data_IF_321490680029
#
_entry.id   IF_321490680029
#
_cell.length_a   1.000
_cell.length_b   1.000
_cell.length_c   1.000
_cell.angle_alpha   90.00
_cell.angle_beta   90.00
_cell.angle_gamma   90.00
#
_symmetry.space_group_name_H-M   'P 1'
#
loop_
_entity.id
_entity.type
_entity.pdbx_description
1 polymer ?
#
# COMPACT_ATOMS: atom_id res chain seq x y z
N UNK A 1 -32.35 -4.98 -45.95
CA UNK A 1 -31.17 -6.58 -45.66
C UNK A 1 -31.46 -6.50 -44.12
N UNK A 2 -31.46 -6.59 -42.72
CA UNK A 2 -31.82 -6.56 -41.29
C UNK A 2 -31.01 -7.41 -40.79
N UNK A 3 -29.88 -6.79 -40.41
CA UNK A 3 -28.82 -7.58 -39.57
C UNK A 3 -29.61 -7.80 -37.89
N UNK A 4 -29.72 -9.36 -38.10
CA UNK A 4 -29.90 -9.49 -36.96
C UNK A 4 -28.77 -9.30 -35.45
N UNK A 5 -28.36 -8.63 -34.42
CA UNK A 5 -27.74 -8.43 -33.08
C UNK A 5 -27.54 -9.64 -32.83
N UNK A 6 -26.54 -10.56 -33.26
CA UNK A 6 -25.60 -11.54 -32.42
C UNK A 6 -25.80 -11.69 -31.43
N UNK A 7 -26.19 -12.60 -30.47
CA UNK A 7 -26.01 -12.54 -29.20
C UNK A 7 -24.31 -12.73 -28.78
N UNK A 8 -23.75 -12.07 -27.94
CA UNK A 8 -22.37 -12.26 -27.57
C UNK A 8 -22.84 -13.09 -26.20
N UNK A 9 -22.73 -14.56 -25.80
CA UNK A 9 -22.68 -14.91 -24.85
C UNK A 9 -21.85 -14.88 -24.00
N UNK A 10 -21.40 -13.61 -23.18
CA UNK A 10 -20.32 -14.07 -22.21
C UNK A 10 -20.11 -15.03 -21.60
N UNK A 11 -19.41 -15.81 -22.06
CA UNK A 11 -18.83 -16.44 -20.82
C UNK A 11 -18.45 -16.32 -19.37
N UNK A 12 -19.75 -16.69 -18.55
CA UNK A 12 -19.36 -16.14 -16.83
C UNK A 12 -18.48 -17.82 -16.85
N UNK A 13 -16.61 -16.86 -16.62
CA UNK A 13 -15.58 -17.70 -16.30
C UNK A 13 -16.09 -17.59 -14.76
N UNK A 14 -16.60 -18.44 -13.65
CA UNK A 14 -16.78 -18.89 -12.40
C UNK A 14 -14.79 -18.77 -12.33
N UNK A 15 -14.56 -17.54 -11.79
CA UNK A 15 -13.32 -17.44 -10.89
C UNK A 15 -13.24 -17.57 -9.89
N UNK A 16 -12.22 -18.37 -9.27
CA UNK A 16 -12.31 -18.84 -7.96
C UNK A 16 -12.57 -16.92 -7.48
N UNK A 17 -13.07 -16.41 -6.29
CA UNK A 17 -12.91 -15.09 -5.53
C UNK A 17 -11.56 -14.95 -4.95
N UNK A 18 -11.39 -13.46 -5.10
CA UNK A 18 -10.65 -12.64 -5.21
C UNK A 18 -9.31 -13.14 -3.52
N UNK A 19 -10.43 -13.46 -2.62
CA UNK A 19 -9.98 -14.16 -1.10
C UNK A 19 -9.15 -15.86 -1.39
N UNK A 20 -9.56 -16.34 -2.13
CA UNK A 20 -9.04 -17.61 -2.42
C UNK A 20 -8.15 -17.53 -3.27
N UNK A 21 -7.44 -16.45 -3.80
CA UNK A 21 -6.39 -16.69 -5.22
C UNK A 21 -5.79 -15.84 -4.15
N UNK A 22 -5.85 -14.66 -3.14
CA UNK A 22 -4.82 -13.98 -2.50
C UNK A 22 -4.55 -14.24 -1.12
N UNK A 23 -5.58 -14.77 -0.38
CA UNK A 23 -4.87 -14.91 1.11
C UNK A 23 -4.19 -16.35 1.14
N UNK A 24 -3.20 -15.93 1.59
CA UNK A 24 -1.85 -17.07 1.44
C UNK A 24 -2.11 -17.47 2.93
N UNK A 25 -1.87 -19.08 3.23
CA UNK A 25 -1.78 -20.01 4.65
C UNK A 25 -0.65 -18.65 5.23
N UNK A 26 -0.53 -18.58 6.37
CA UNK A 26 0.45 -18.08 6.76
C UNK A 26 1.32 -19.05 7.78
N UNK A 27 3.15 -19.48 8.05
CA UNK A 27 3.61 -20.17 8.55
C UNK A 27 3.80 -19.84 10.13
N UNK A 28 3.46 -20.24 11.25
CA UNK A 28 4.36 -19.77 12.66
C UNK A 28 5.91 -19.52 12.57
N UNK A 29 6.22 -19.91 11.58
CA UNK A 29 8.11 -19.67 11.30
C UNK A 29 8.15 -18.44 10.84
N UNK A 30 7.12 -17.65 9.69
CA UNK A 30 7.49 -16.92 9.24
C UNK A 30 6.74 -15.37 10.40
N UNK A 31 6.44 -15.71 11.21
CA UNK A 31 5.65 -14.52 12.26
C UNK A 31 6.95 -14.17 12.91
N UNK A 32 6.58 -12.83 12.72
CA UNK A 32 8.02 -12.28 13.49
C UNK A 32 7.68 -12.06 14.81
N UNK A 33 9.02 -12.52 15.59
CA UNK A 33 9.27 -12.89 17.08
C UNK A 33 9.00 -11.36 18.00
N UNK A 34 8.74 -11.96 19.66
CA UNK A 34 8.67 -10.15 20.07
C UNK A 34 7.89 -9.42 20.17
N UNK A 35 6.27 -9.87 18.95
CA UNK A 35 5.32 -9.20 18.56
C UNK A 35 4.12 -10.44 19.58
N UNK A 36 2.94 -9.22 19.99
CA UNK A 36 1.65 -9.39 19.76
C UNK A 36 0.79 -8.71 19.36
N UNK A 37 -0.46 -9.30 19.10
CA UNK A 37 -1.50 -8.83 18.43
C UNK A 37 -2.78 -9.93 18.74
N UNK A 38 -4.00 -8.64 18.68
CA UNK A 38 -5.04 -8.67 18.81
C UNK A 38 -6.22 -7.99 17.80
N UNK A 39 -7.37 -8.71 18.09
CA UNK A 39 -8.77 -7.63 17.16
C UNK A 39 -9.83 -8.04 17.66
N UNK A 40 -10.35 -6.82 17.83
CA UNK A 40 -11.89 -6.76 18.30
C UNK A 40 -13.06 -6.18 17.62
N UNK A 41 -14.33 -6.36 17.65
CA UNK A 41 -15.17 -5.67 17.12
C UNK A 41 -15.45 -4.30 18.82
N UNK A 42 -15.05 -3.60 18.39
CA UNK A 42 -15.40 -1.82 19.06
C UNK A 42 -16.54 -1.43 19.17
N UNK A 43 -17.02 -1.85 18.13
CA UNK A 43 -18.47 -1.03 17.32
C UNK A 43 -18.23 0.33 16.61
N UNK A 44 -17.24 0.71 15.97
CA UNK A 44 -16.85 1.69 15.45
C UNK A 44 -18.03 2.15 14.08
N UNK A 45 -17.99 1.21 13.13
CA UNK A 45 -18.88 1.34 11.71
C UNK A 45 -20.19 1.32 12.78
N UNK A 46 -20.74 0.80 13.11
CA UNK A 46 -21.84 0.75 13.84
C UNK A 46 -22.29 1.99 14.97
N UNK A 47 -21.43 2.48 15.34
CA UNK A 47 -21.67 3.88 15.77
C UNK A 47 -21.78 4.68 14.74
N UNK A 48 -20.68 4.81 13.78
CA UNK A 48 -20.20 5.91 12.39
C UNK A 48 -21.94 5.89 11.62
N UNK A 49 -22.35 4.65 11.32
CA UNK A 49 -23.66 3.98 10.39
C UNK A 49 -24.39 3.20 10.96
N UNK A 50 -25.82 3.95 11.90
CA UNK A 50 -26.51 3.29 12.88
C UNK A 50 -27.62 2.28 11.88
N UNK A 51 -27.60 2.91 10.64
CA UNK A 51 -28.94 2.71 9.51
C UNK A 51 -28.70 1.89 8.72
N UNK A 52 -27.50 1.00 8.79
CA UNK A 52 -26.43 -0.01 7.58
C UNK A 52 -27.12 -1.17 8.46
N UNK A 53 -28.19 -1.87 8.58
CA UNK A 53 -28.23 -3.23 8.83
C UNK A 53 -27.51 -4.91 8.16
N UNK A 54 -26.88 -4.23 7.58
CA UNK A 54 -25.72 -4.96 7.04
C UNK A 54 -24.58 -5.47 7.60
N UNK A 55 -23.88 -4.53 8.69
CA UNK A 55 -22.89 -5.22 9.15
C UNK A 55 -22.94 -6.11 9.70
N UNK A 56 -21.99 -7.21 9.56
CA UNK A 56 -22.26 -8.19 10.45
C UNK A 56 -21.78 -7.84 11.72
N UNK A 57 -22.49 -8.06 13.21
CA UNK A 57 -22.31 -7.54 14.20
C UNK A 57 -20.18 -8.47 14.69
N UNK A 58 -20.23 -9.08 13.78
CA UNK A 58 -18.83 -9.99 14.19
C UNK A 58 -17.52 -9.40 13.70
N UNK A 59 -17.74 -8.58 12.70
CA UNK A 59 -16.54 -8.22 11.67
C UNK A 59 -15.54 -7.17 12.47
N UNK A 60 -14.16 -7.63 12.98
CA UNK A 60 -13.19 -6.60 13.58
C UNK A 60 -12.70 -5.39 13.10
N UNK A 61 -13.49 -4.37 14.11
CA UNK A 61 -13.31 -2.98 13.57
C UNK A 61 -11.96 -2.64 14.69
N UNK A 62 -11.38 -3.11 15.05
CA UNK A 62 -10.06 -2.52 16.14
C UNK A 62 -9.44 -3.67 16.20
N UNK A 63 -7.80 -3.10 15.89
CA UNK A 63 -6.76 -4.52 16.27
C UNK A 63 -5.56 -3.51 17.13
N UNK A 64 -4.66 -4.05 17.66
CA UNK A 64 -3.71 -3.61 18.56
C UNK A 64 -2.76 -4.73 17.97
N UNK A 65 -1.30 -3.71 17.59
CA UNK A 65 -0.04 -4.81 17.36
C UNK A 65 0.83 -4.03 18.58
N UNK A 66 1.55 -4.98 19.08
CA UNK A 66 2.54 -4.50 20.22
C UNK A 66 3.64 -5.49 20.38
N UNK A 67 4.76 -4.39 20.58
CA UNK A 67 6.22 -5.62 20.65
C UNK A 67 6.58 -5.35 22.58
N UNK A 68 6.94 -6.35 22.54
CA UNK A 68 7.59 -7.35 23.82
C UNK A 68 8.15 -6.03 24.37
N UNK A 69 9.56 -5.38 23.46
CA UNK A 69 10.24 -4.73 23.60
C UNK A 69 10.34 -2.89 22.84
N UNK A 70 10.85 -1.97 23.53
CA UNK A 70 10.86 -0.98 22.51
C UNK A 70 11.20 -1.49 21.22
N UNK A 71 10.46 -1.21 19.83
CA UNK A 71 10.79 -1.00 18.56
C UNK A 71 11.64 -0.02 18.00
N UNK A 72 12.34 -0.22 16.83
CA UNK A 72 12.55 1.26 16.34
C UNK A 72 11.21 1.27 15.75
N UNK A 73 11.17 2.38 15.39
CA UNK A 73 9.85 3.30 14.62
C UNK A 73 9.86 4.05 13.60
N UNK A 74 9.54 4.01 12.21
CA UNK A 74 9.53 4.66 11.25
C UNK A 74 8.34 5.04 10.77
N UNK A 75 7.76 5.82 9.58
CA UNK A 75 6.69 6.05 9.58
C UNK A 75 6.53 7.31 8.81
N UNK A 76 6.29 6.65 7.28
CA UNK A 76 5.51 7.69 6.13
C UNK A 76 4.09 7.98 6.08
N UNK A 77 3.78 9.29 5.87
CA UNK A 77 2.46 9.90 5.65
C UNK A 77 2.07 10.33 4.64
N UNK A 78 0.62 10.79 4.82
CA UNK A 78 -0.32 11.45 3.81
C UNK A 78 0.14 12.65 3.62
N UNK A 79 0.44 13.69 3.23
CA UNK A 79 0.28 14.78 2.57
C UNK A 79 -0.94 15.57 2.40
N UNK A 80 -1.74 14.97 2.36
CA UNK A 80 -2.78 15.42 1.77
C UNK A 80 -3.35 17.14 3.08
N UNK A 81 -3.71 18.25 3.01
CA UNK A 81 -3.97 19.45 3.82
C UNK A 81 -4.76 18.95 4.63
N UNK A 82 -5.77 18.08 4.11
CA UNK A 82 -6.91 17.80 5.17
C UNK A 82 -5.95 16.38 6.13
N UNK A 83 -4.96 16.31 6.92
CA UNK A 83 -4.70 15.54 7.34
C UNK A 83 -5.58 15.15 8.37
N UNK A 84 -5.76 13.74 8.74
CA UNK A 84 -6.77 13.23 9.92
C UNK A 84 -5.79 13.06 11.40
N UNK A 85 -6.58 13.59 12.36
CA UNK A 85 -5.91 13.55 13.54
C UNK A 85 -4.75 12.37 14.16
N UNK A 86 -4.60 11.21 13.52
CA UNK A 86 -4.23 10.30 13.82
C UNK A 86 -2.74 10.44 12.83
N UNK A 87 -3.02 10.83 11.62
CA UNK A 87 -1.51 11.44 11.20
C UNK A 87 -1.02 12.76 11.50
N UNK A 88 -1.99 13.46 11.82
CA UNK A 88 -0.93 15.04 12.94
C UNK A 88 -0.71 14.45 13.75
N UNK A 89 -1.12 13.59 14.43
CA UNK A 89 -0.30 12.82 16.41
C UNK A 89 0.54 12.39 15.88
N UNK A 90 0.40 11.09 15.11
CA UNK A 90 2.05 10.38 14.61
C UNK A 90 3.12 10.88 14.05
N UNK A 91 2.55 12.37 13.16
CA UNK A 91 3.44 12.93 12.64
C UNK A 91 4.83 13.77 13.53
N UNK A 92 3.47 14.08 14.70
CA UNK A 92 4.28 15.15 15.47
C UNK A 92 5.33 14.50 16.55
N UNK A 93 4.63 13.18 16.61
CA UNK A 93 5.13 12.62 18.07
C UNK A 93 6.94 11.54 17.49
N UNK A 94 6.90 11.43 16.05
CA UNK A 94 7.92 11.47 15.62
C UNK A 94 8.88 12.40 15.41
N UNK A 95 8.44 13.41 14.87
CA UNK A 95 9.50 14.55 14.81
C UNK A 95 9.68 15.20 15.93
N UNK A 96 9.07 14.93 17.33
CA UNK A 96 9.35 15.27 18.39
C UNK A 96 10.50 14.08 19.26
N UNK A 97 10.14 12.97 18.72
CA UNK A 97 11.38 11.73 19.42
C UNK A 97 12.62 11.30 18.16
N UNK A 98 12.57 12.43 17.22
CA UNK A 98 13.71 12.42 16.76
C UNK A 98 14.45 11.20 16.30
N UNK A 99 15.32 10.77 16.00
CA UNK A 99 16.48 9.83 15.35
C UNK A 99 16.58 8.21 16.17
N UNK A 100 16.46 8.79 17.68
CA UNK A 100 16.49 7.53 18.95
C UNK A 100 14.46 7.13 18.77
N UNK A 101 13.61 7.79 17.77
CA UNK A 101 12.10 6.82 18.36
C UNK A 101 11.70 5.88 18.62
N UNK A 102 11.42 5.44 19.52
CA UNK A 102 10.82 3.93 19.89
C UNK A 102 9.21 3.90 19.90
N UNK A 103 8.97 2.49 19.77
CA UNK A 103 7.65 2.47 19.64
C UNK A 103 7.50 1.49 20.59
N UNK A 104 6.09 0.99 21.49
CA UNK A 104 5.53 -0.02 21.60
C UNK A 104 4.44 -0.68 21.39
N UNK A 105 3.50 -0.09 20.91
CA UNK A 105 2.46 -0.56 19.79
C UNK A 105 1.87 0.56 19.29
N UNK A 106 1.07 0.14 18.13
CA UNK A 106 0.42 0.58 17.13
C UNK A 106 -1.57 -0.25 16.79
N UNK A 107 -2.11 0.98 17.51
CA UNK A 107 -3.52 0.55 17.41
C UNK A 107 -3.93 1.14 16.28
N UNK A 108 -4.82 0.47 15.60
CA UNK A 108 -5.52 0.75 14.83
C UNK A 108 -6.88 0.52 14.38
N UNK A 109 -7.91 1.35 13.88
CA UNK A 109 -9.66 1.04 13.67
C UNK A 109 -10.01 1.46 11.89
N UNK A 110 -11.02 0.60 11.93
CA UNK A 110 -11.63 0.95 10.51
C UNK A 110 -13.37 1.34 11.02
N UNK A 111 -13.57 2.28 9.65
CA UNK A 111 -14.65 2.97 9.63
C UNK A 111 -15.29 3.95 10.18
N UNK A 112 -14.28 4.72 10.87
CA UNK A 112 -14.09 5.97 11.30
C UNK A 112 -12.57 6.62 11.02
N UNK A 113 -12.39 7.47 9.65
CA UNK A 113 -11.20 8.42 9.56
C UNK A 113 -10.57 9.09 10.64
N UNK A 114 -11.64 9.76 11.35
CA UNK A 114 -11.32 10.81 12.30
C UNK A 114 -10.59 11.99 11.49
N UNK A 115 -11.02 12.02 10.48
CA UNK A 115 -10.50 13.64 9.23
C UNK A 115 -11.40 14.53 9.29
N UNK A 116 -10.91 15.93 8.89
CA UNK A 116 -12.18 16.97 9.47
C UNK A 116 -12.35 17.38 10.41
N UNK A 117 -12.19 16.78 11.56
CA UNK A 117 -12.48 16.84 12.97
C UNK A 117 -11.94 18.00 13.93
N UNK A 118 -11.04 18.64 13.61
CA UNK A 118 -10.56 19.34 14.57
C UNK A 118 -9.81 19.06 15.86
N UNK A 119 -9.50 20.01 16.57
CA UNK A 119 -8.71 19.85 18.20
C UNK A 119 -9.30 18.64 18.40
N UNK A 120 -10.93 18.41 18.31
CA UNK A 120 -11.94 17.58 19.06
C UNK A 120 -11.43 15.94 18.66
N UNK A 121 -10.99 15.82 17.59
CA UNK A 121 -10.59 14.46 16.79
C UNK A 121 -9.04 14.25 17.23
N UNK A 122 -8.45 15.25 17.33
CA UNK A 122 -6.90 15.01 17.57
C UNK A 122 -6.89 14.72 19.38
N UNK A 123 -7.69 15.27 20.30
CA UNK A 123 -7.86 14.59 21.37
C UNK A 123 -8.73 13.40 21.80
N UNK A 124 -9.80 13.18 20.77
CA UNK A 124 -10.19 11.49 21.00
C UNK A 124 -8.89 10.76 20.66
N UNK A 125 -7.91 10.97 19.43
CA UNK A 125 -6.87 10.57 19.22
C UNK A 125 -5.84 10.33 20.83
N UNK A 126 -5.35 11.32 21.45
CA UNK A 126 -4.78 11.49 22.33
C UNK A 126 -5.45 10.51 23.28
N UNK A 127 -6.34 10.76 23.91
CA UNK A 127 -7.24 9.80 24.63
C UNK A 127 -7.13 8.23 24.67
N UNK A 128 -7.09 7.71 23.51
CA UNK A 128 -7.05 6.39 22.73
C UNK A 128 -5.56 6.36 23.20
N UNK A 129 -4.84 6.96 22.46
CA UNK A 129 -3.31 6.25 22.60
C UNK A 129 -2.68 6.46 24.06
N UNK A 130 -3.19 7.33 25.19
CA UNK A 130 -3.59 7.51 26.10
C UNK A 130 -3.85 6.38 27.53
N UNK A 131 -4.80 5.80 26.74
CA UNK A 131 -5.59 4.22 27.23
C UNK A 131 -4.86 3.22 26.95
N UNK A 132 -3.99 2.97 25.59
CA UNK A 132 -3.12 1.70 25.22
C UNK A 132 -1.63 1.81 26.01
N UNK A 133 -1.32 3.29 26.43
CA UNK A 133 -0.12 3.55 27.09
C UNK A 133 -0.01 2.53 28.70
N UNK A 134 -1.53 3.15 29.13
CA UNK A 134 -1.60 3.06 30.52
C UNK A 134 -2.21 1.22 30.74
N UNK A 135 -2.68 0.89 30.01
CA UNK A 135 -3.28 -0.68 29.68
C UNK A 135 -2.04 -1.40 29.22
N UNK A 136 -1.13 -1.16 28.87
CA UNK A 136 0.58 -1.68 28.09
C UNK A 136 1.15 -1.80 29.61
N UNK A 137 0.81 -1.54 30.81
CA UNK A 137 2.08 -1.30 32.05
C UNK A 137 3.00 -0.19 31.95
N UNK A 138 3.51 0.70 32.87
CA UNK A 138 4.50 1.47 32.34
C UNK A 138 5.70 1.29 32.15
N UNK A 139 6.86 1.30 31.00
CA UNK A 139 7.86 1.27 31.13
C UNK A 139 8.32 2.40 31.87
N UNK A 140 9.28 2.43 32.63
CA UNK A 140 9.86 3.67 33.44
C UNK A 140 10.10 4.94 33.03
N UNK A 141 10.12 4.96 31.57
CA UNK A 141 10.14 5.76 30.02
C UNK A 141 9.60 5.96 29.09
N UNK A 142 8.17 6.77 29.51
CA UNK A 142 7.16 7.38 28.23
C UNK A 142 8.10 8.12 27.66
N UNK A 143 7.52 7.96 26.24
CA UNK A 143 8.27 8.35 25.05
C UNK A 143 6.79 8.82 24.31
N UNK A 144 7.16 9.74 23.41
CA UNK A 144 5.70 10.54 22.65
C UNK A 144 4.88 9.33 21.42
N UNK A 145 6.40 8.69 20.94
CA UNK A 145 5.97 7.67 20.55
C UNK A 145 5.72 6.51 20.65
N UNK A 146 5.79 5.82 21.62
CA UNK A 146 5.13 4.57 22.34
C UNK A 146 3.73 4.26 21.92
N UNK A 147 3.37 4.78 21.57
CA UNK A 147 1.96 4.28 21.04
C UNK A 147 1.34 5.08 19.83
N UNK A 148 1.45 4.43 18.48
CA UNK A 148 0.89 5.30 17.62
C UNK A 148 -0.33 4.89 17.18
N UNK A 149 -1.09 5.30 16.35
CA UNK A 149 -1.93 5.50 15.83
C UNK A 149 -2.95 5.27 14.27
N UNK A 150 -3.58 4.53 13.68
CA UNK A 150 -4.21 4.35 12.71
C UNK A 150 -5.43 4.58 12.46
N UNK A 151 -5.84 5.39 11.64
CA UNK A 151 -7.90 5.27 11.67
C UNK A 151 -8.10 5.28 9.99
N UNK A 152 -9.10 4.70 9.91
CA UNK A 152 -9.64 4.16 8.16
C UNK A 152 -11.42 4.41 8.05
N UNK A 153 -12.04 5.34 7.45
CA UNK A 153 -13.42 5.12 6.70
C UNK A 153 -14.04 6.06 6.74
N UNK A 154 -15.16 6.48 7.31
CA UNK A 154 -15.43 7.62 7.01
C UNK A 154 -15.36 9.12 7.63
N UNK A 155 -14.79 10.12 7.28
CA UNK A 155 -14.72 11.67 7.06
C UNK A 155 -15.20 12.58 7.56
N UNK A 156 -15.30 13.33 8.26
CA UNK A 156 -16.43 14.22 9.41
C UNK A 156 -16.72 13.98 10.40
N UNK A 157 -16.33 12.72 10.80
CA UNK A 157 -17.32 11.91 11.83
C UNK A 157 -15.82 11.86 13.04
N UNK A 158 -16.07 12.12 14.44
CA UNK A 158 -15.27 11.60 15.22
C UNK A 158 -15.20 10.26 15.66
N UNK A 159 -14.64 9.35 16.86
CA UNK A 159 -14.24 8.38 17.56
C UNK A 159 -15.53 8.48 18.17
N UNK A 160 -15.66 6.91 18.41
CA UNK A 160 -17.00 7.36 19.22
C UNK A 160 -16.24 5.89 20.79
N UNK A 161 -15.03 7.21 21.22
CA UNK A 161 -13.92 7.12 22.45
C UNK A 161 -14.46 6.21 23.52
N UNK A 162 -15.58 6.39 24.09
CA UNK A 162 -15.50 5.23 25.29
C UNK A 162 -16.05 4.02 24.84
N UNK A 163 -16.79 3.45 23.66
CA UNK A 163 -16.62 1.64 23.52
C UNK A 163 -15.35 1.70 22.54
N UNK A 164 -14.41 2.04 22.22
CA UNK A 164 -12.90 1.89 22.11
C UNK A 164 -12.28 1.80 23.17
N UNK A 165 -12.34 2.19 24.24
CA UNK A 165 -11.54 2.44 25.48
C UNK A 165 -11.99 1.22 26.27
N UNK A 166 -13.02 0.47 26.26
CA UNK A 166 -13.60 -0.78 26.65
C UNK A 166 -13.09 -1.85 26.15
N UNK A 167 -12.46 -1.74 24.24
CA UNK A 167 -12.38 -2.77 23.40
C UNK A 167 -10.67 -2.61 23.96
N UNK A 168 -10.19 -1.54 24.23
CA UNK A 168 -8.71 -1.63 24.41
C UNK A 168 -8.25 -2.07 25.66
N UNK A 169 -8.71 -2.05 26.84
CA UNK A 169 -9.07 -2.68 28.06
C UNK A 169 -9.16 -4.07 27.66
N UNK A 170 -10.18 -4.91 27.01
CA UNK A 170 -10.30 -6.26 26.66
C UNK A 170 -9.39 -6.59 25.69
N UNK A 171 -8.54 -5.69 25.01
CA UNK A 171 -7.40 -6.39 23.97
C UNK A 171 -6.17 -6.41 24.52
N UNK A 172 -6.24 -5.75 25.67
CA UNK A 172 -4.76 -5.89 26.35
C UNK A 172 -4.83 -7.09 27.79
N UNK A 173 -6.04 -7.28 28.13
CA UNK A 173 -6.51 -7.79 29.22
C UNK A 173 -6.22 -9.51 29.29
N UNK A 174 -6.23 -10.24 27.66
CA UNK A 174 -5.80 -11.51 27.12
C UNK A 174 -5.90 -12.04 25.82
N UNK A 175 -6.16 -11.25 24.90
CA UNK A 175 -6.28 -11.70 23.75
C UNK A 175 -5.18 -11.42 23.00
N UNK A 176 -4.07 -10.77 23.64
CA UNK A 176 -2.56 -10.91 22.53
C UNK A 176 -2.04 -11.92 22.70
N UNK A 177 -1.99 -12.23 21.44
CA UNK A 177 -1.32 -13.39 21.01
C UNK A 177 -0.06 -13.27 19.83
N UNK A 178 0.72 -14.41 19.64
CA UNK A 178 1.87 -14.40 18.39
C UNK A 178 1.52 -15.54 17.53
N UNK A 179 0.42 -15.71 16.92
CA UNK A 179 0.21 -16.73 15.94
C UNK A 179 -0.55 -16.30 14.64
N UNK A 180 -0.39 -17.25 13.69
CA UNK A 180 -0.89 -16.52 12.24
C UNK A 180 -2.33 -16.13 12.14
N UNK A 181 -3.32 -16.76 12.82
CA UNK A 181 -4.65 -16.54 12.73
C UNK A 181 -4.95 -15.28 13.21
N UNK A 182 -3.94 -14.71 14.47
CA UNK A 182 -4.43 -13.66 15.13
C UNK A 182 -3.45 -12.34 14.30
N UNK A 183 -3.14 -12.80 13.67
CA UNK A 183 -2.15 -11.92 12.59
C UNK A 183 -3.14 -11.81 11.56
N UNK A 184 -3.70 -12.70 10.68
CA UNK A 184 -4.73 -12.73 9.81
C UNK A 184 -6.19 -12.21 10.50
N UNK A 185 -6.53 -11.98 11.60
CA UNK A 185 -7.51 -11.09 11.91
C UNK A 185 -7.55 -9.96 12.29
N UNK A 186 -6.24 -9.58 12.65
CA UNK A 186 -5.80 -8.27 12.77
C UNK A 186 -5.81 -7.59 10.93
N UNK A 187 -5.27 -7.99 10.12
CA UNK A 187 -5.57 -7.51 9.23
C UNK A 187 -6.85 -7.69 8.65
N UNK A 188 -7.88 -8.14 9.00
CA UNK A 188 -9.31 -8.19 8.61
C UNK A 188 -10.08 -7.44 9.60
N UNK A 189 -9.46 -6.72 10.78
CA UNK A 189 -9.48 -5.61 11.36
C UNK A 189 -9.22 -4.38 10.61
N UNK A 190 -8.21 -4.21 9.74
CA UNK A 190 -7.90 -2.91 8.77
C UNK A 190 -9.07 -2.61 7.76
N UNK A 191 -9.97 -3.79 7.06
CA UNK A 191 -10.41 -3.86 6.30
C UNK A 191 -11.58 -2.93 6.23
N UNK A 192 -12.06 -2.06 4.70
CA UNK A 192 -13.20 -1.41 4.53
C UNK A 192 -13.81 -1.90 3.58
N UNK A 193 -13.70 -1.27 2.72
CA UNK A 193 -14.41 -1.87 1.19
C UNK A 193 -13.22 -3.30 0.82
N UNK A 194 -12.16 -3.30 1.59
CA UNK A 194 -11.30 -4.83 0.54
C UNK A 194 -12.15 -5.75 0.39
N UNK A 195 -12.07 -6.48 -0.03
CA UNK A 195 -12.70 -7.90 -0.76
C UNK A 195 -11.92 -8.80 0.45
N UNK A 196 -10.55 -8.88 0.22
CA UNK A 196 -10.17 -9.78 1.50
C UNK A 196 -8.99 -9.22 2.12
N UNK A 197 -7.97 -9.79 3.39
CA UNK A 197 -7.69 -9.11 4.10
C UNK A 197 -5.88 -9.49 3.38
N UNK A 198 -5.52 -8.65 3.39
CA UNK A 198 -3.94 -8.30 3.02
C UNK A 198 -2.88 -8.49 4.19
N UNK A 199 -2.58 -9.87 4.10
CA UNK A 199 -1.38 -9.87 4.76
C UNK A 199 -0.04 -10.66 4.25
N UNK A 200 0.82 -10.22 4.17
CA UNK A 200 1.99 -11.18 3.99
C UNK A 200 3.13 -11.52 5.28
N UNK A 201 3.92 -12.67 5.41
CA UNK A 201 4.85 -12.96 6.25
C UNK A 201 6.28 -13.22 5.01
N UNK A 202 7.46 -12.97 5.40
CA UNK A 202 8.53 -13.82 4.93
C UNK A 202 9.83 -13.65 6.06
N UNK A 203 10.50 -15.16 6.27
CA UNK A 203 11.61 -15.09 6.58
C UNK A 203 13.09 -15.41 5.96
N UNK A 204 14.31 -14.87 6.20
CA UNK A 204 15.57 -14.70 5.77
C UNK A 204 16.59 -14.58 6.67
N UNK A 205 17.44 -15.16 6.08
CA UNK A 205 18.75 -15.32 6.57
C UNK A 205 19.17 -14.21 6.71
N UNK A 206 20.12 -13.50 7.64
CA UNK A 206 20.45 -11.92 7.65
C UNK A 206 21.71 -11.56 8.56
N UNK A 207 22.75 -11.48 8.48
CA UNK A 207 23.84 -11.72 9.49
C UNK A 207 24.06 -12.45 10.35
N UNK A 208 23.90 -14.13 10.27
CA UNK A 208 23.98 -15.01 11.11
C UNK A 208 22.90 -15.65 11.62
N UNK A 209 21.57 -14.55 11.37
CA UNK A 209 20.32 -14.70 12.33
C UNK A 209 19.19 -14.89 10.85
N UNK A 210 18.09 -15.78 12.00
CA UNK A 210 16.73 -16.03 10.98
C UNK A 210 16.25 -14.42 11.07
N UNK A 211 15.70 -13.57 10.70
CA UNK A 211 14.76 -12.65 10.22
C UNK A 211 13.66 -12.91 10.00
N UNK A 212 12.57 -12.15 10.42
CA UNK A 212 11.46 -12.23 9.95
C UNK A 212 10.42 -11.47 10.10
N UNK A 213 9.71 -10.79 8.81
CA UNK A 213 8.68 -9.61 8.31
C UNK A 213 7.30 -9.85 8.45
N UNK A 214 6.73 -9.60 9.17
CA UNK A 214 4.82 -9.57 8.52
C UNK A 214 4.67 -7.94 8.21
N UNK A 215 3.78 -7.89 6.88
CA UNK A 215 3.51 -6.71 6.20
C UNK A 215 1.69 -6.74 6.70
N UNK A 216 1.01 -6.12 6.89
CA UNK A 216 -0.59 -5.94 6.73
C UNK A 216 -0.85 -4.70 6.11
N UNK A 217 -1.49 -4.47 5.20
CA UNK A 217 -2.63 -3.34 4.17
C UNK A 217 -3.64 -3.05 3.97
N UNK A 218 -4.09 -2.66 3.75
CA UNK A 218 -5.63 -2.11 3.66
C UNK A 218 -5.94 -1.03 2.54
N UNK A 219 -6.88 -1.37 1.54
CA UNK A 219 -7.10 -0.04 0.69
C UNK A 219 -7.46 -0.56 -0.69
N UNK A 220 -9.34 -0.10 -1.11
CA UNK A 220 -9.61 -0.74 -2.40
C UNK A 220 -10.09 0.48 -3.45
N UNK A 221 -10.50 1.48 -2.80
CA UNK A 221 -10.53 2.58 -3.01
C UNK A 221 -10.25 4.35 -2.68
N UNK A 222 -10.43 5.05 -3.21
CA UNK A 222 -9.52 6.74 -2.90
C UNK A 222 -7.69 6.05 -2.74
N UNK A 223 -7.07 5.16 -3.76
CA UNK A 223 -6.22 4.81 -3.79
C UNK A 223 -5.37 5.56 -4.94
N UNK A 224 -4.65 6.99 -4.72
CA UNK A 224 -3.02 7.01 -5.32
C UNK A 224 -2.13 7.79 -4.49
N UNK A 225 -1.22 7.32 -4.02
CA UNK A 225 -0.29 7.57 -2.41
C UNK A 225 0.56 8.04 -3.40
N UNK A 226 1.25 9.22 -2.49
CA UNK A 226 2.67 9.99 -2.53
C UNK A 226 2.69 9.84 -1.23
N UNK A 227 3.35 8.91 -0.62
CA UNK A 227 3.82 9.09 0.69
C UNK A 227 5.32 9.39 0.98
N UNK A 228 5.68 10.40 1.67
CA UNK A 228 6.87 10.66 2.68
C UNK A 228 6.79 10.65 3.97
N UNK A 229 8.09 10.96 4.77
CA UNK A 229 8.42 10.77 5.98
C UNK A 229 7.86 12.23 6.82
N UNK A 230 8.12 12.22 7.88
CA UNK A 230 7.47 13.00 9.30
C UNK A 230 8.12 14.43 8.75
N UNK A 231 9.66 14.73 8.18
CA UNK A 231 10.26 15.43 7.84
C UNK A 231 10.18 16.40 6.18
N UNK A 232 9.61 15.51 5.41
CA UNK A 232 9.25 16.30 4.23
C UNK A 232 7.40 16.00 4.08
N UNK A 233 7.01 16.74 3.25
CA UNK A 233 5.54 16.99 2.63
C UNK A 233 5.29 16.44 1.30
N UNK A 234 4.55 15.09 1.40
CA UNK A 234 3.89 14.92 0.10
C UNK A 234 2.67 13.66 0.34
N UNK A 235 2.22 12.81 -0.40
CA UNK A 235 0.35 12.43 0.02
C UNK A 235 0.26 10.83 -0.46
N UNK A 236 -0.67 10.49 0.28
CA UNK A 236 -0.84 9.16 -0.07
C UNK A 236 -2.30 8.42 1.26
N UNK A 237 -2.93 7.66 0.53
CA UNK A 237 -4.11 7.11 1.13
C UNK A 237 -4.02 5.25 1.03
N UNK A 238 -4.03 4.97 2.10
CA UNK A 238 -3.74 3.21 2.65
C UNK A 238 -3.12 3.11 3.96
N UNK A 239 -3.62 2.33 4.60
CA UNK A 239 -2.46 1.90 6.11
C UNK A 239 -2.03 0.52 6.03
N UNK A 240 -0.69 1.00 5.74
CA UNK A 240 0.08 0.21 5.73
C UNK A 240 0.93 -0.11 7.13
N UNK A 241 0.98 -1.78 8.04
CA UNK A 241 2.15 -1.76 8.90
C UNK A 241 3.15 -2.58 8.61
N UNK A 242 4.48 -2.27 9.34
CA UNK A 242 4.94 -3.61 8.71
C UNK A 242 5.68 -3.49 10.20
N UNK A 243 6.18 -5.11 10.59
CA UNK A 243 6.63 -5.55 11.61
C UNK A 243 7.73 -6.54 11.54
N UNK A 244 8.87 -5.61 12.04
CA UNK A 244 10.21 -7.13 12.03
C UNK A 244 10.85 -7.27 13.30
N UNK A 245 11.66 -9.00 13.30
CA UNK A 245 12.44 -8.51 14.04
C UNK A 245 13.98 -8.58 13.97
N UNK A 246 14.03 -8.02 12.97
CA UNK A 246 15.83 -7.50 12.55
C UNK A 246 15.93 -6.11 13.08
N UNK A 247 16.99 -6.45 13.83
CA UNK A 247 17.61 -5.11 14.85
C UNK A 247 17.99 -4.08 13.88
N UNK A 248 17.01 -3.22 13.20
CA UNK A 248 17.57 -2.22 12.41
C UNK A 248 17.25 -0.91 13.21
N UNK A 249 18.73 -0.06 12.97
CA UNK A 249 18.48 1.27 13.95
C UNK A 249 17.19 2.29 12.86
N UNK A 250 16.64 2.93 13.91
CA UNK A 250 15.28 4.15 13.41
C UNK A 250 15.69 4.48 12.41
N UNK A 251 16.83 5.51 12.38
CA UNK A 251 17.38 6.37 11.16
C UNK A 251 17.44 5.59 10.49
N UNK A 252 18.35 4.28 10.05
CA UNK A 252 17.98 3.55 9.00
C UNK A 252 16.63 2.43 8.06
N UNK A 253 15.89 2.56 9.55
CA UNK A 253 14.94 1.67 9.47
C UNK A 253 13.84 2.96 8.58
N UNK A 254 14.33 4.26 8.40
CA UNK A 254 13.18 5.56 7.93
C UNK A 254 13.89 5.47 6.51
N UNK A 255 14.95 5.35 6.54
CA UNK A 255 15.33 5.42 5.10
C UNK A 255 14.98 4.08 4.72
N UNK A 256 15.33 2.95 4.73
CA UNK A 256 15.13 1.61 4.28
C UNK A 256 13.36 1.91 3.45
N UNK A 257 12.39 2.38 5.07
CA UNK A 257 10.52 2.57 4.48
C UNK A 257 10.66 3.27 3.10
N UNK A 258 10.98 4.78 3.27
CA UNK A 258 10.89 5.86 2.44
C UNK A 258 11.14 4.96 1.05
N UNK A 259 12.26 4.41 0.90
CA UNK A 259 13.02 3.81 -0.32
C UNK A 259 12.26 2.91 -0.46
N UNK A 260 11.83 2.15 -0.14
CA UNK A 260 10.83 0.83 -0.21
C UNK A 260 9.40 1.40 -1.09
N UNK A 261 9.04 2.63 -0.18
CA UNK A 261 7.76 3.26 -0.43
C UNK A 261 7.92 4.09 -1.92
N UNK A 262 8.59 4.45 -2.27
CA UNK A 262 8.66 5.38 -3.30
C UNK A 262 8.96 4.54 -4.31
N UNK A 263 9.19 3.12 -4.47
CA UNK A 263 9.06 2.47 -5.65
C UNK A 263 8.01 1.43 -5.69
N UNK A 264 7.33 1.46 -4.45
CA UNK A 264 5.83 0.36 -4.20
C UNK A 264 5.02 1.35 -3.90
N UNK A 265 4.56 1.07 -2.85
CA UNK A 265 3.16 2.31 -2.79
C UNK A 265 2.96 3.62 -3.23
N UNK A 266 3.72 4.45 -3.69
CA UNK A 266 3.74 5.70 -4.10
C UNK A 266 3.89 5.23 -6.05
N UNK A 267 3.90 4.37 -6.25
CA UNK A 267 3.50 3.52 -7.37
C UNK A 267 2.37 2.84 -8.09
N UNK A 268 1.07 3.14 -6.97
CA UNK A 268 0.04 2.61 -7.39
C UNK A 268 -0.95 3.32 -7.65
N UNK A 269 -2.30 3.20 -8.32
CA UNK A 269 -3.70 4.11 -8.32
C UNK A 269 -4.50 3.40 -8.42
N UNK A 270 -5.64 3.19 -7.82
CA UNK A 270 -6.83 2.84 -8.64
C UNK A 270 -7.68 3.82 -8.94
N UNK A 271 -8.23 5.13 -8.45
CA UNK A 271 -8.69 6.12 -8.53
C UNK A 271 -8.37 7.29 -8.87
N UNK A 272 -6.81 7.50 -9.00
CA UNK A 272 -6.69 8.69 -9.03
C UNK A 272 -6.83 9.91 -7.63
N UNK A 273 -7.38 9.30 -6.46
CA UNK A 273 -8.09 10.00 -5.52
C UNK A 273 -6.95 9.67 -4.22
N UNK A 274 -6.78 11.19 -3.44
CA UNK A 274 -5.42 10.81 -2.25
C UNK A 274 -6.80 11.04 -1.29
N UNK A 275 -6.39 10.25 -0.01
CA UNK A 275 -7.13 10.29 1.04
C UNK A 275 -6.59 11.22 2.54
N UNK A 276 -7.12 11.53 3.61
CA UNK A 276 -6.62 12.16 4.23
C UNK A 276 -5.83 11.28 5.44
N UNK A 277 -5.76 10.12 5.20
CA UNK A 277 -5.35 8.92 6.46
C UNK A 277 -4.31 8.31 5.98
N UNK A 278 -3.62 8.11 4.76
CA UNK A 278 -2.70 7.21 4.48
C UNK A 278 -1.23 7.18 5.48
N UNK A 279 -1.11 6.03 5.65
CA UNK A 279 -0.01 5.58 6.68
C UNK A 279 0.43 4.26 6.94
N UNK A 280 2.20 4.43 6.34
CA UNK A 280 2.56 3.55 6.56
C UNK A 280 3.66 3.43 7.70
N UNK A 281 3.39 2.37 8.45
CA UNK A 281 4.36 2.22 9.69
C UNK A 281 5.68 0.92 9.53
N UNK A 282 6.74 0.98 9.95
CA UNK A 282 7.44 0.20 9.93
C UNK A 282 7.91 -0.02 11.44
N UNK A 283 8.01 -0.99 12.04
CA UNK A 283 8.56 -1.24 13.78
C UNK A 283 9.81 -2.32 13.15
N UNK A 284 10.43 -2.11 14.39
CA UNK A 284 12.04 -3.47 13.99
C UNK A 284 12.14 -3.53 15.48
N UNK A 285 12.17 -4.59 16.46
CA UNK A 285 11.85 -4.67 17.61
C UNK A 285 13.71 -5.44 18.13
N UNK A 286 14.40 -6.11 16.66
CA UNK A 286 15.64 -6.77 17.45
C UNK A 286 15.76 -8.16 18.50
N UNK A 287 14.37 -8.46 17.85
CA UNK A 287 14.39 -10.12 18.54
C UNK A 287 14.67 -11.39 17.53
N UNK A 288 15.33 -10.80 16.29
CA UNK A 288 15.82 -12.43 15.44
C UNK A 288 17.19 -13.24 16.44
N UNK A 289 16.81 -14.35 16.32
CA UNK A 289 17.58 -15.15 16.73
C UNK A 289 18.70 -15.51 16.14
N UNK A 290 19.83 -15.81 16.28
CA UNK A 290 21.07 -16.91 15.96
C UNK A 290 20.64 -17.99 16.13
N UNK A 291 21.29 -19.54 15.40
CA UNK A 291 21.07 -20.62 15.56
C UNK A 291 21.43 -21.25 16.93
N UNK A 292 21.95 -20.59 17.92
CA UNK A 292 22.42 -20.93 19.25
C UNK A 292 20.93 -19.73 20.37
N UNK A 293 20.43 -19.51 19.91
CA UNK A 293 18.84 -18.68 20.12
C UNK A 293 19.62 -17.19 20.64
N UNK A 294 20.71 -16.95 20.51
CA UNK A 294 20.70 -15.04 21.13
C UNK A 294 20.30 -14.29 20.25
N UNK A 295 19.89 -12.80 20.98
CA UNK A 295 19.55 -12.39 20.20
C UNK A 295 20.39 -11.08 19.89
N UNK A 296 20.50 -10.16 18.82
CA UNK A 296 21.31 -9.00 18.62
C UNK A 296 21.75 -7.93 19.91
N UNK A 297 23.35 -7.85 20.35
CA UNK A 297 23.55 -7.02 20.85
C UNK A 297 23.32 -5.43 20.45
N UNK A 298 24.00 -5.42 19.23
CA UNK A 298 24.28 -4.36 18.15
C UNK A 298 22.61 -4.06 17.15
N UNK A 299 22.45 -2.62 17.17
CA UNK A 299 21.55 -2.53 16.26
C UNK A 299 22.39 -1.82 14.65
N UNK A 300 21.71 -2.90 13.82
CA UNK A 300 22.59 -2.54 12.47
C UNK A 300 22.05 -1.30 11.63
N UNK A 301 23.09 -0.55 11.54
CA UNK A 301 23.07 0.76 10.65
C UNK A 301 23.91 1.09 10.01
N UNK A 302 23.22 2.04 9.05
CA UNK A 302 24.40 1.67 7.12
C UNK A 302 25.85 2.12 7.39
N UNK A 303 26.29 2.72 9.07
CA UNK A 303 27.76 3.18 9.36
C UNK A 303 28.71 1.55 9.86
N UNK A 304 27.60 0.86 10.46
CA UNK A 304 28.47 -0.56 11.09
C UNK A 304 27.92 -1.65 9.98
N UNK A 305 26.84 -1.86 9.59
CA UNK A 305 26.70 -3.00 8.76
C UNK A 305 25.74 -2.55 7.47
N UNK A 306 26.28 -1.94 6.55
CA UNK A 306 25.97 -1.49 5.12
C UNK A 306 25.60 -2.71 4.76
N UNK A 307 26.11 -3.46 4.42
CA UNK A 307 25.44 -4.93 3.86
C UNK A 307 24.15 -5.36 4.31
N UNK A 308 24.01 -5.81 5.45
CA UNK A 308 22.88 -5.81 6.12
C UNK A 308 22.26 -4.98 6.14
N UNK A 309 22.09 -3.92 6.18
CA UNK A 309 21.56 -2.35 6.00
C UNK A 309 20.57 -2.88 4.46
N UNK A 310 21.49 -2.48 3.33
CA UNK A 310 21.70 -2.81 2.04
C UNK A 310 20.63 -3.99 1.82
N UNK A 311 20.79 -5.37 2.72
CA UNK A 311 20.27 -7.07 2.69
C UNK A 311 18.97 -6.61 2.95
N UNK A 312 18.65 -6.14 3.97
CA UNK A 312 17.29 -5.52 4.51
C UNK A 312 16.12 -4.74 3.89
N UNK A 313 16.76 -4.18 3.16
CA UNK A 313 16.09 -3.05 2.18
C UNK A 313 15.46 -3.73 0.98
N UNK A 314 16.14 -4.71 0.44
CA UNK A 314 15.71 -5.43 -0.68
C UNK A 314 14.69 -6.37 -0.43
N UNK A 315 14.79 -6.85 1.01
CA UNK A 315 13.95 -7.49 1.68
C UNK A 315 12.29 -6.51 1.98
N UNK A 316 12.35 -5.79 2.43
CA UNK A 316 11.28 -4.56 2.80
C UNK A 316 10.69 -4.21 1.41
N UNK A 317 11.77 -3.48 0.43
CA UNK A 317 11.59 -3.30 -0.74
C UNK A 317 10.10 -4.29 -1.41
N UNK A 318 10.76 -5.94 -1.47
CA UNK A 318 10.00 -6.91 -2.31
C UNK A 318 8.80 -6.95 -1.98
N UNK A 319 8.59 -6.93 -0.27
CA UNK A 319 7.44 -6.93 0.77
C UNK A 319 6.48 -5.71 0.20
N UNK A 320 7.38 -4.71 0.41
CA UNK A 320 6.12 -3.31 0.35
C UNK A 320 5.99 -3.95 -1.65
N UNK A 321 6.62 -4.13 -2.46
CA UNK A 321 5.60 -4.11 -3.69
C UNK A 321 5.00 -5.39 -3.65
N UNK A 322 4.90 -6.06 -2.96
CA UNK A 322 3.64 -7.46 -3.14
C UNK A 322 2.49 -6.78 -2.75
N UNK A 323 2.60 -5.94 -1.54
CA UNK A 323 1.89 -5.25 -0.52
C UNK A 323 1.01 -4.43 -1.44
N UNK A 324 1.35 -3.49 -2.23
CA UNK A 324 1.09 -2.21 -2.82
C UNK A 324 0.44 -3.44 -4.25
N UNK A 325 0.93 -4.22 -4.96
CA UNK A 325 -0.20 -4.73 -5.98
C UNK A 325 -0.76 -5.23 -5.31
N UNK A 326 -1.35 -5.90 -4.07
CA UNK A 326 -2.75 -6.99 -3.50
C UNK A 326 -3.42 -5.76 -3.56
N UNK A 327 -3.56 -4.19 -2.68
CA UNK A 327 -3.88 -3.02 -3.32
C UNK A 327 -4.86 -2.79 -4.35
N UNK A 328 -3.92 -2.72 -5.32
CA UNK A 328 -5.00 -2.70 -7.14
C UNK A 328 -5.40 -3.68 -7.28
N UNK A 329 -4.65 -5.15 -6.94
CA UNK A 329 -6.09 -6.09 -6.93
C UNK A 329 -7.44 -6.15 -6.64
N UNK A 330 -7.07 -5.53 -5.63
CA UNK A 330 -8.46 -5.53 -4.66
C UNK A 330 -9.05 -4.28 -5.02
N UNK A 331 -9.11 -3.24 -5.97
CA UNK A 331 -9.41 -1.98 -6.66
C UNK A 331 -10.72 -2.34 -6.51
N UNK A 332 -11.60 -1.35 -6.05
CA UNK A 332 -13.05 -1.30 -6.10
C UNK A 332 -13.73 -1.79 -7.65
N UNK A 333 -14.30 -2.81 -7.71
CA UNK A 333 -14.54 -3.11 -9.26
C UNK A 333 -13.89 -3.42 -10.06
N UNK A 334 -12.53 -3.76 -9.44
CA UNK A 334 -11.76 -3.73 -10.41
C UNK A 334 -11.92 -5.17 -11.19
N UNK A 335 -11.45 -5.21 -12.79
CA UNK A 335 -11.24 -6.96 -13.37
C UNK A 335 -10.05 -6.86 -13.93
N UNK A 336 -9.39 -6.21 -14.03
CA UNK A 336 -7.94 -6.20 -14.83
C UNK A 336 -7.16 -5.36 -13.59
N UNK A 337 -5.85 -6.30 -13.67
CA UNK A 337 -4.70 -5.38 -13.01
C UNK A 337 -3.44 -4.80 -14.32
N UNK A 338 -3.28 -3.56 -14.24
CA UNK A 338 -2.25 -3.28 -15.20
C UNK A 338 -1.04 -2.56 -14.65
N UNK A 339 0.27 -3.33 -15.58
CA UNK A 339 1.11 -2.70 -15.15
C UNK A 339 1.69 -1.71 -16.27
N UNK A 340 2.09 -0.49 -15.60
CA UNK A 340 2.82 0.40 -16.82
C UNK A 340 4.28 0.96 -16.36
N UNK A 341 5.10 0.59 -17.31
CA UNK A 341 6.23 0.53 -17.44
C UNK A 341 6.81 1.44 -18.34
N UNK A 342 7.59 2.54 -17.87
CA UNK A 342 8.33 3.88 -18.56
C UNK A 342 9.73 3.43 -18.40
N UNK A 343 10.82 3.56 -19.70
CA UNK A 343 11.96 3.31 -20.06
C UNK A 343 12.19 4.46 -20.50
N UNK A 344 13.60 4.63 -20.21
CA UNK A 344 15.27 5.64 -20.93
C UNK A 344 14.23 6.63 -20.62
N UNK A 345 13.71 7.47 -19.91
CA UNK A 345 13.85 8.19 -19.37
C UNK A 345 14.90 9.37 -18.59
N UNK A 346 14.74 10.39 -18.36
CA UNK A 346 16.08 11.27 -18.04
C UNK A 346 16.28 11.14 -16.51
N UNK A 347 15.40 10.91 -15.85
CA UNK A 347 15.53 10.61 -14.41
C UNK A 347 14.13 9.57 -13.76
N UNK A 348 14.35 9.30 -12.63
CA UNK A 348 13.19 8.22 -11.86
C UNK A 348 12.06 9.41 -11.95
N UNK A 349 11.86 10.33 -10.91
CA UNK A 349 11.06 11.28 -11.22
C UNK A 349 10.07 11.51 -12.63
N UNK A 350 10.93 11.35 -14.03
CA UNK A 350 10.14 11.92 -14.91
C UNK A 350 9.77 10.44 -15.57
N UNK A 351 10.09 9.28 -15.16
CA UNK A 351 9.56 8.63 -15.87
C UNK A 351 8.62 7.75 -14.81
N UNK A 352 8.61 8.45 -13.60
CA UNK A 352 7.53 7.88 -12.77
C UNK A 352 6.46 9.01 -12.86
N UNK A 353 6.50 9.88 -13.44
CA UNK A 353 5.80 11.29 -14.02
C UNK A 353 4.72 10.50 -14.56
N UNK A 354 5.34 10.37 -16.00
CA UNK A 354 4.66 9.64 -16.81
C UNK A 354 3.92 8.89 -17.00
N UNK A 355 4.42 7.13 -16.07
CA UNK A 355 3.62 6.10 -15.73
C UNK A 355 2.74 6.67 -14.79
N UNK A 356 2.53 7.81 -13.70
CA UNK A 356 1.62 7.68 -13.35
C UNK A 356 0.24 8.50 -13.82
N UNK A 357 1.20 9.46 -14.66
CA UNK A 357 -0.33 10.15 -15.76
C UNK A 357 -0.53 9.13 -16.68
N UNK A 358 -0.34 8.12 -17.41
CA UNK A 358 -0.88 6.79 -17.61
C UNK A 358 -1.89 6.40 -16.92
N UNK A 359 -1.77 5.88 -16.13
CA UNK A 359 -1.82 4.71 -14.93
C UNK A 359 -2.80 5.55 -13.92
N UNK A 360 -3.37 7.17 -14.26
CA UNK A 360 -4.52 7.68 -13.49
C UNK A 360 -5.41 8.12 -14.28
N UNK A 361 -5.08 7.79 -16.14
CA UNK A 361 -6.15 8.52 -17.11
C UNK A 361 -7.21 7.56 -16.94
N UNK A 362 -8.13 8.35 -17.24
CA UNK A 362 -9.98 7.71 -16.95
C UNK A 362 -9.89 6.99 -18.18
N UNK A 363 -9.17 7.42 -19.61
CA UNK A 363 -9.69 6.86 -20.85
C UNK A 363 -8.90 5.80 -20.74
N UNK A 364 -7.56 5.60 -20.23
CA UNK A 364 -6.43 4.59 -20.39
C UNK A 364 -7.21 3.49 -19.55
N UNK A 365 -7.71 3.92 -18.63
CA UNK A 365 -8.62 2.80 -17.76
C UNK A 365 -9.73 2.20 -18.35
N UNK A 366 -10.27 3.06 -18.95
CA UNK A 366 -11.63 1.98 -19.65
C UNK A 366 -10.94 1.85 -20.75
N UNK A 367 -10.31 1.88 -21.34
CA UNK A 367 -9.68 1.00 -22.74
C UNK A 367 -9.28 -0.32 -21.96
N UNK A 368 -8.32 -0.74 -20.89
CA UNK A 368 -8.11 -1.54 -20.20
C UNK A 368 -9.46 -2.29 -20.12
N UNK A 369 -10.45 -2.00 -19.68
CA UNK A 369 -11.63 -2.74 -19.17
C UNK A 369 -12.62 -2.93 -20.46
N UNK A 370 -12.34 -2.21 -21.75
CA UNK A 370 -13.01 -2.54 -22.37
C UNK A 370 -12.07 -3.80 -23.47
N UNK A 371 -11.18 -4.12 -23.23
CA UNK A 371 -10.06 -5.19 -23.81
C UNK A 371 -9.58 -4.25 -25.38
N UNK A 372 -9.28 -2.71 -25.31
CA UNK A 372 -9.04 -2.26 -26.17
C UNK A 372 -7.19 -1.62 -25.93
N UNK A 373 -6.49 -2.03 -26.91
CA UNK A 373 -5.18 -1.85 -27.35
C UNK A 373 -4.97 -0.16 -27.53
N UNK A 374 -5.42 0.72 -26.97
CA UNK A 374 -5.53 2.01 -27.25
C UNK A 374 -4.45 2.55 -26.72
N UNK A 375 -3.09 2.23 -27.76
CA UNK A 375 -1.61 3.31 -27.21
C UNK A 375 -2.22 4.81 -27.72
N UNK A 376 -2.99 4.84 -28.68
CA UNK A 376 -3.44 6.59 -28.62
C UNK A 376 -3.55 7.04 -27.37
N UNK A 377 -4.40 6.53 -26.57
CA UNK A 377 -4.96 6.94 -25.18
C UNK A 377 -3.56 6.92 -24.56
N UNK A 378 -2.67 5.90 -24.08
CA UNK A 378 -1.36 6.14 -23.73
C UNK A 378 -0.42 7.08 -24.06
N UNK A 379 -0.63 7.61 -25.14
CA UNK A 379 0.62 8.77 -25.59
C UNK A 379 -0.33 9.90 -25.18
N UNK A 380 -1.74 10.34 -25.43
CA UNK A 380 -1.85 10.84 -24.97
C UNK A 380 -1.90 11.38 -23.34
N UNK A 381 -1.78 10.43 -22.47
CA UNK A 381 -1.48 10.69 -21.25
C UNK A 381 -0.15 10.94 -20.60
N UNK A 382 0.70 10.01 -21.70
CA UNK A 382 2.26 10.46 -21.22
C UNK A 382 2.35 11.57 -21.94
N UNK A 383 2.14 12.61 -22.68
CA UNK A 383 2.19 13.73 -23.42
C UNK A 383 1.72 14.93 -22.26
N UNK A 384 0.82 14.60 -21.89
CA UNK A 384 0.74 15.50 -20.93
C UNK A 384 1.28 15.48 -19.47
N UNK A 385 1.92 14.89 -18.82
CA UNK A 385 2.18 14.58 -17.50
C UNK A 385 3.71 15.65 -17.51
N UNK A 386 2.96 16.64 -16.61
CA UNK A 386 3.85 17.14 -15.58
C UNK A 386 4.95 16.81 -15.00
N UNK A 387 6.56 17.00 -16.24
CA UNK A 387 7.75 16.61 -15.81
C UNK A 387 8.57 17.56 -14.76
N UNK A 388 9.46 17.20 -13.38
CA UNK A 388 9.76 17.29 -12.61
C UNK A 388 11.35 18.06 -13.22
N UNK A 389 12.26 18.94 -12.85
CA UNK A 389 13.21 19.36 -13.45
C UNK A 389 14.44 18.44 -13.49
N UNK A 390 15.25 17.74 -13.98
CA UNK A 390 15.82 19.01 -15.12
C UNK A 390 15.12 19.62 -16.08
N UNK A 391 14.97 20.02 -17.10
CA UNK A 391 14.41 20.79 -18.20
C UNK A 391 15.23 19.17 -19.16
N UNK A 392 13.81 18.05 -19.49
CA UNK A 392 14.14 16.91 -20.42
C UNK A 392 12.51 17.05 -20.89
N UNK A 393 12.82 16.85 -22.29
CA UNK A 393 11.59 16.28 -22.74
C UNK A 393 11.09 15.02 -23.99
N UNK A 394 10.08 14.05 -23.49
CA UNK A 394 9.76 13.77 -24.52
C UNK A 394 9.72 13.83 -25.97
N UNK A 395 10.14 12.99 -26.88
CA UNK A 395 10.71 13.40 -27.96
C UNK A 395 9.60 12.33 -28.90
N UNK A 396 8.51 12.37 -29.50
CA UNK A 396 7.55 11.87 -30.02
C UNK A 396 7.74 11.15 -31.17
N UNK A 397 8.66 11.38 -31.68
CA UNK A 397 9.15 10.70 -33.11
C UNK A 397 10.17 9.47 -32.70
N UNK A 398 10.25 9.02 -31.26
CA UNK A 398 11.41 8.16 -30.60
C UNK A 398 10.52 7.01 -29.70
N UNK A 399 9.23 7.03 -29.50
CA UNK A 399 8.34 6.70 -28.74
C UNK A 399 8.06 5.15 -29.25
N UNK A 400 8.25 4.25 -28.27
CA UNK A 400 7.76 2.97 -28.77
C UNK A 400 6.55 2.79 -27.18
N UNK A 401 5.81 1.87 -27.94
CA UNK A 401 4.45 1.12 -27.01
C UNK A 401 4.14 -0.07 -27.35
N UNK A 402 4.23 -0.98 -26.59
CA UNK A 402 4.53 -2.15 -26.77
C UNK A 402 3.20 -2.89 -25.29
N UNK A 403 2.54 -3.98 -25.94
CA UNK A 403 1.53 -4.72 -25.02
C UNK A 403 2.80 -5.80 -24.76
N UNK A 404 2.84 -6.31 -23.12
CA UNK A 404 3.61 -7.27 -23.15
C UNK A 404 2.49 -8.50 -22.49
N UNK A 405 3.34 -9.69 -22.99
CA UNK A 405 2.49 -10.67 -22.58
C UNK A 405 2.33 -11.16 -20.76
N UNK A 406 1.93 -11.69 -20.41
CA UNK A 406 2.06 -11.56 -18.70
C UNK A 406 3.63 -12.81 -18.70
N UNK A 407 4.00 -12.75 -17.42
CA UNK A 407 4.89 -13.67 -16.77
C UNK A 407 4.62 -15.07 -17.10
N UNK A 408 5.12 -16.15 -17.91
CA UNK A 408 5.01 -17.06 -18.32
C UNK A 408 4.22 -17.69 -19.31
N UNK A 409 3.31 -16.56 -20.16
CA UNK A 409 2.78 -16.55 -20.97
C UNK A 409 3.88 -16.80 -22.32
N UNK A 410 3.38 -18.03 -23.07
CA UNK A 410 3.99 -17.82 -24.24
C UNK A 410 3.21 -17.60 -25.55
N UNK A 411 3.32 -15.93 -25.49
CA UNK A 411 2.55 -14.96 -26.72
C UNK A 411 3.79 -14.29 -27.07
N UNK A 412 3.76 -13.18 -27.96
CA UNK A 412 5.16 -12.69 -28.63
C UNK A 412 4.31 -11.25 -28.24
N UNK A 413 5.00 -10.27 -27.63
CA UNK A 413 4.73 -8.93 -27.41
C UNK A 413 4.11 -8.10 -28.86
N UNK A 414 3.05 -7.76 -28.48
CA UNK A 414 2.19 -6.70 -29.32
C UNK A 414 2.80 -5.24 -29.20
N UNK A 415 3.81 -5.03 -30.13
CA UNK A 415 4.31 -3.51 -30.34
C UNK A 415 2.87 -2.64 -31.11
N UNK A 416 2.59 -1.56 -31.11
CA UNK A 416 1.52 -0.74 -31.24
C UNK A 416 2.40 0.71 -31.76
N UNK A 417 3.39 1.05 -31.44
CA UNK A 417 3.58 2.24 -32.12
C UNK A 417 5.68 1.82 -32.09
N UNK A 418 5.93 2.01 -33.00
CA UNK A 418 7.64 2.34 -32.91
C UNK A 418 8.01 3.43 -33.59
N UNK A 419 9.24 4.13 -33.35
CA UNK A 419 9.73 5.41 -33.14
C UNK A 419 8.38 6.33 -33.73
N UNK A 420 7.78 6.78 -32.78
CA UNK A 420 6.67 7.58 -33.08
C UNK A 420 5.46 7.15 -34.39
N UNK A 421 5.84 6.18 -35.12
CA UNK A 421 5.04 5.28 -36.06
C UNK A 421 4.61 4.38 -35.89
N UNK A 422 2.79 4.36 -35.86
CA UNK A 422 1.24 3.41 -35.52
C UNK A 422 1.96 1.87 -36.52
N UNK A 423 2.09 1.14 -35.87
CA UNK A 423 1.67 -0.09 -36.18
C UNK A 423 1.06 -0.51 -36.69
N UNK A 424 0.65 -1.84 -37.79
CA UNK A 424 -0.68 -2.39 -38.20
C UNK A 424 -0.87 -3.42 -36.93
N UNK A 425 -1.97 -3.24 -36.58
CA UNK A 425 -2.47 -3.73 -35.56
C UNK A 425 -3.08 -5.20 -35.58
N UNK A 426 -2.43 -6.22 -35.33
CA UNK A 426 -3.23 -7.87 -35.24
C UNK A 426 -4.33 -7.89 -33.95
N UNK A 427 -5.54 -7.44 -34.79
CA UNK A 427 -6.30 -7.46 -33.48
C UNK A 427 -6.97 -8.87 -32.74
N UNK A 428 -6.45 -9.91 -33.71
CA UNK A 428 -7.01 -11.32 -32.69
C UNK A 428 -5.81 -11.45 -31.82
N UNK A 429 -4.64 -10.94 -32.21
CA UNK A 429 -3.39 -11.33 -31.26
C UNK A 429 -3.95 -10.24 -30.05
N UNK A 430 -3.83 -8.96 -30.19
CA UNK A 430 -4.58 -7.70 -29.07
C UNK A 430 -5.85 -8.59 -28.31
N UNK A 431 -6.36 -9.30 -28.89
CA UNK A 431 -7.77 -9.85 -28.15
C UNK A 431 -7.37 -10.42 -27.20
N UNK A 432 -6.08 -11.28 -27.62
CA UNK A 432 -5.70 -12.35 -26.65
C UNK A 432 -4.99 -12.04 -25.66
N UNK A 433 -4.26 -11.13 -25.45
CA UNK A 433 -3.52 -10.56 -24.47
C UNK A 433 -4.00 -9.90 -23.48
N UNK A 434 -5.15 -8.88 -24.13
CA UNK A 434 -5.97 -7.99 -23.41
C UNK A 434 -6.72 -8.50 -22.84
N UNK A 435 -7.52 -10.16 -23.37
CA UNK A 435 -7.88 -10.81 -22.26
C UNK A 435 -7.80 -11.80 -21.21
N UNK A 436 -6.16 -11.07 -20.44
CA UNK A 436 -5.72 -11.58 -19.21
C UNK A 436 -6.18 -10.91 -18.54
N UNK A 437 -6.53 -11.32 -16.99
CA UNK A 437 -6.64 -10.04 -15.99
C UNK A 437 -5.74 -9.52 -15.80
N UNK A 438 -4.18 -9.93 -15.91
CA UNK A 438 -2.97 -9.34 -16.00
C UNK A 438 -2.68 -8.69 -17.07
N UNK A 439 -2.65 -6.68 -17.44
CA UNK A 439 -1.88 -6.04 -18.70
C UNK A 439 -1.05 -5.88 -18.48
N UNK A 440 -0.09 -5.80 -19.14
CA UNK A 440 1.55 -5.21 -19.31
C UNK A 440 2.04 -4.08 -20.34
N UNK A 441 2.03 -2.71 -20.11
CA UNK A 441 2.10 -1.75 -21.05
C UNK A 441 3.64 -1.56 -20.81
N UNK A 442 4.67 -1.59 -21.92
CA UNK A 442 6.11 -1.00 -22.00
C UNK A 442 5.74 0.38 -22.84
N UNK A 443 6.37 1.45 -22.19
CA UNK A 443 6.69 2.55 -22.55
C UNK A 443 8.18 2.88 -23.04
N UNK A 444 8.58 2.30 -23.98
CA UNK A 444 10.04 3.66 -24.31
C UNK A 444 10.32 4.67 -24.76
N UNK A 445 10.93 5.79 -24.05
CA UNK A 445 11.03 7.18 -24.92
C UNK A 445 12.47 7.72 -25.40
N UNK A 446 12.95 6.02 -25.63
CA UNK A 446 14.20 5.82 -26.50
C UNK A 446 14.94 7.28 -25.85
N UNK A 447 15.29 7.85 -24.69
CA UNK A 447 15.91 8.87 -24.12
C UNK A 447 15.79 10.08 -24.38
N UNK A 448 14.02 10.15 -25.07
CA UNK A 448 13.69 11.48 -25.18
C UNK A 448 14.78 12.70 -25.80
N UNK A 449 14.75 13.94 -25.39
CA UNK A 449 15.79 14.65 -25.80
C UNK A 449 17.15 14.67 -26.06
N UNK A 450 17.47 14.01 -24.81
CA UNK A 450 18.78 13.34 -24.66
C UNK A 450 19.03 11.97 -25.18
N UNK A 451 20.14 11.81 -25.15
CA UNK A 451 20.58 10.46 -25.93
C UNK A 451 20.03 9.71 -25.28
N UNK A 452 19.92 8.11 -25.61
CA UNK A 452 19.23 6.84 -25.25
C UNK A 452 20.06 6.50 -24.14
N UNK A 453 21.78 6.67 -24.62
CA UNK A 453 22.51 6.08 -23.19
C UNK A 453 22.50 7.25 -21.95
N UNK A 454 22.33 8.08 -22.06
CA UNK A 454 22.09 9.23 -20.96
C UNK A 454 21.11 9.08 -19.90
N UNK A 455 19.69 8.47 -21.01
CA UNK A 455 18.53 8.30 -20.52
C UNK A 455 18.04 7.14 -19.73
N UNK A 456 19.02 6.70 -18.85
CA UNK A 456 18.54 4.96 -18.03
C UNK A 456 18.28 4.37 -16.98
N UNK A 457 17.10 5.92 -16.68
CA UNK A 457 15.83 5.95 -16.05
C UNK A 457 14.90 4.81 -16.46
N UNK A 458 14.09 4.52 -15.29
CA UNK A 458 12.91 3.33 -15.51
C UNK A 458 12.01 3.50 -14.54
N UNK A 459 10.84 3.88 -14.49
CA UNK A 459 9.84 3.31 -13.29
C UNK A 459 8.90 2.36 -13.91
N UNK A 460 8.18 2.02 -12.67
CA UNK A 460 6.77 0.81 -13.16
C UNK A 460 5.85 1.42 -11.89
N UNK A 461 4.14 1.82 -12.62
CA UNK A 461 3.05 1.94 -11.87
C UNK A 461 2.45 0.70 -12.31
N UNK A 462 1.57 0.30 -10.95
CA UNK A 462 0.42 -0.44 -10.99
C UNK A 462 -0.98 0.33 -10.62
N UNK A 463 -1.97 -0.37 -11.08
CA UNK A 463 -3.04 0.42 -11.88
C UNK A 463 -4.39 -0.39 -11.72
N UNK A 464 -5.44 -0.30 -12.28
CA UNK A 464 -6.36 -1.27 -12.53
C UNK A 464 -7.39 -0.47 -13.69
N UNK A 465 -8.16 -1.41 -14.26
CA UNK A 465 -8.95 -0.86 -15.26
C UNK A 465 -10.08 0.07 -14.69
N UNK A 466 -11.63 0.77 -14.79
CA UNK A 466 -12.63 1.48 -14.61
C UNK A 466 -13.44 0.49 -15.19
N UNK A 467 -14.45 -0.60 -14.32
CA UNK A 467 -15.44 -0.95 -14.57
C UNK A 467 -16.73 -0.41 -14.04
N UNK A 468 -17.81 -0.47 -14.82
CA UNK A 468 -19.38 -0.23 -14.46
C UNK A 468 -19.92 -0.68 -13.13
N UNK A 469 -18.92 -1.56 -12.24
CA UNK A 469 -18.90 -1.73 -10.52
C UNK A 469 -18.37 -0.54 -10.39
N UNK A 470 -17.19 -0.52 -10.18
CA UNK A 470 -16.73 0.84 -9.74
C UNK A 470 -17.48 2.41 -9.17
N UNK A 471 -17.96 2.27 -10.96
CA UNK A 471 -19.18 3.58 -10.45
C UNK A 471 -20.81 3.06 -9.60
N UNK A 472 -20.84 2.14 -9.80
CA UNK A 472 -21.88 1.43 -8.73
C UNK A 472 -21.84 1.53 -7.44
N UNK A 473 -20.17 1.06 -7.06
CA UNK A 473 -19.71 1.17 -5.94
C UNK A 473 -20.03 2.63 -4.93
N UNK A 474 -19.22 3.02 -5.81
CA UNK A 474 -18.93 5.11 -5.45
C UNK A 474 -19.74 5.72 -5.82
N UNK A 475 -21.06 5.78 -6.64
CA UNK A 475 -22.03 6.40 -6.75
C UNK A 475 -23.27 5.91 -5.71
N UNK A 476 -23.52 5.35 -4.71
CA UNK A 476 -24.04 5.09 -3.81
C UNK A 476 -23.99 4.54 -2.42
N UNK A 477 -22.07 5.07 -2.53
CA UNK A 477 -21.35 5.04 -0.97
C UNK A 477 -21.87 6.36 -0.20
N UNK A 478 -22.26 5.93 0.83
CA UNK A 478 -22.87 6.36 2.03
C UNK A 478 -22.30 5.83 3.20
N UNK A 479 -21.18 5.56 3.42
CA UNK A 479 -20.15 5.41 4.77
C UNK A 479 -19.24 5.99 4.84
#
# INVERSE_FOLDING_TARGET
MTRSPGLVVRWCRTYASKAERFVQPISPETVPRGYLVASTYAGVKKAISPGTSSVPMSKPDMALVVSSVPASVAGVFTTNAFRAAPVVHATTALQQAGPDARARAVLTNSGCANAVTGEAGLDDTRALVEQVRASLAPSSECTPTDVLMMSTGVIGVRLPVPPMQRAIEDLVSGRLQNHPEAWLDVARAFMTTDTFPKLRTRSFSLGGRQCRIAGIDKGAGMIHPRMASASSALHATMLGLFATDAPIATPDLQRCLNEAVRVSFNCVSVDGDMSTNDTVVALANGQATAEDGSVPDEWWTEKSHPDLVRAFQAELTALCTEMAQLLVRDGEGAEKFVQVRVRHAGTYEQAHAIAASISTSALVKCAMHGEDANWGRILCAAGYAALPAPAWAVDPSKVHVTFEPPPGVQEAPLPTLIDGVPQVVDEAHAARLLQHEDIYVDVDLQGGTWRREEAVAEAVYWTCDFSKEYITINGDYRT
#
